data_IF_987475054752
#
_entry.id   IF_987475054752
#
_cell.length_a   1.000
_cell.length_b   1.000
_cell.length_c   1.000
_cell.angle_alpha   90.00
_cell.angle_beta   90.00
_cell.angle_gamma   90.00
#
_symmetry.space_group_name_H-M   'P 1'
#
loop_
_entity.id
_entity.type
_entity.pdbx_description
1 polymer ?
#
# COMPACT_ATOMS: atom_id res chain seq x y z
N UNK A 1 16.95 -10.80 19.62
CA UNK A 1 16.91 -10.86 18.34
C UNK A 1 18.10 -9.15 18.17
N UNK A 2 18.71 -9.58 17.55
CA UNK A 2 19.84 -8.09 17.03
C UNK A 2 18.79 -7.28 16.18
N UNK A 3 19.05 -5.96 16.58
CA UNK A 3 18.35 -5.02 15.51
C UNK A 3 17.94 -5.09 14.35
N UNK A 4 16.95 -5.20 14.17
CA UNK A 4 16.32 -4.90 12.41
C UNK A 4 16.76 -3.47 11.79
N UNK A 5 18.22 -3.81 10.81
CA UNK A 5 17.82 -2.42 10.29
C UNK A 5 17.05 -3.00 8.66
N UNK A 6 16.31 -1.94 8.16
CA UNK A 6 15.49 -1.58 7.54
C UNK A 6 15.94 -0.87 6.28
N UNK A 7 15.85 -0.84 4.71
CA UNK A 7 16.09 -0.54 3.77
C UNK A 7 14.21 -0.07 2.71
N UNK A 8 13.82 0.95 3.02
CA UNK A 8 12.58 0.77 2.30
C UNK A 8 12.44 1.78 0.83
N UNK A 9 12.40 0.96 0.06
CA UNK A 9 11.93 1.18 -1.25
C UNK A 9 11.13 1.98 -2.08
N UNK A 10 10.50 2.96 -2.53
CA UNK A 10 9.15 3.31 -2.64
C UNK A 10 8.57 3.44 -1.44
N UNK A 11 9.26 4.26 -0.20
CA UNK A 11 8.27 4.06 1.12
C UNK A 11 7.39 4.79 1.19
N UNK A 12 6.60 5.61 0.66
CA UNK A 12 5.81 6.51 0.56
C UNK A 12 5.53 6.87 2.25
N UNK A 13 4.60 7.14 3.04
CA UNK A 13 4.97 7.65 4.14
C UNK A 13 5.10 6.55 5.38
N UNK A 14 6.25 5.65 5.04
CA UNK A 14 6.54 4.19 5.75
C UNK A 14 5.70 3.30 6.43
N UNK A 15 5.10 2.82 5.78
CA UNK A 15 3.59 1.99 6.23
C UNK A 15 4.09 0.49 7.12
N UNK A 16 6.09 0.25 6.42
CA UNK A 16 6.35 -1.19 6.65
C UNK A 16 7.07 -0.82 8.47
N UNK A 17 7.32 -0.20 8.50
CA UNK A 17 7.83 0.90 9.90
C UNK A 17 6.68 0.98 10.80
N UNK A 18 5.70 1.47 10.55
CA UNK A 18 4.47 1.84 11.51
C UNK A 18 4.01 0.02 11.78
N UNK A 19 4.06 -0.63 11.03
CA UNK A 19 3.63 -2.20 11.53
C UNK A 19 4.89 -2.72 12.05
N UNK A 20 5.59 -2.53 11.97
CA UNK A 20 7.33 -2.73 13.01
C UNK A 20 6.90 -2.36 13.91
N UNK A 21 6.48 -1.31 14.05
CA UNK A 21 6.19 -0.68 15.81
C UNK A 21 5.05 -1.04 16.51
N UNK A 22 4.04 -1.48 15.27
CA UNK A 22 2.91 -1.74 15.99
C UNK A 22 3.09 -3.59 16.61
N UNK A 23 4.00 -4.23 16.28
CA UNK A 23 4.60 -5.53 16.29
C UNK A 23 5.52 -5.43 17.74
N UNK A 24 5.99 -4.06 18.10
CA UNK A 24 6.96 -4.28 19.09
C UNK A 24 8.39 -4.47 18.71
N UNK A 25 8.31 -4.85 16.93
CA UNK A 25 9.80 -5.59 16.65
C UNK A 25 10.78 -4.07 16.28
N UNK A 26 11.85 -4.39 18.03
CA UNK A 26 12.75 -3.40 17.66
C UNK A 26 13.87 -3.09 16.02
N UNK A 27 13.69 -2.43 15.60
CA UNK A 27 14.21 -1.75 14.21
C UNK A 27 14.76 -0.65 13.98
N UNK A 28 15.61 -0.40 13.18
CA UNK A 28 16.34 0.39 12.60
C UNK A 28 16.05 1.07 10.88
N UNK A 29 15.67 1.83 10.48
CA UNK A 29 15.16 2.64 9.22
C UNK A 29 17.00 3.20 8.94
N UNK A 30 17.39 2.35 8.16
CA UNK A 30 18.82 3.12 8.07
C UNK A 30 19.02 3.65 6.49
N UNK A 31 17.94 3.41 5.56
CA UNK A 31 18.03 4.84 4.26
C UNK A 31 16.59 4.41 3.82
N UNK A 32 15.53 5.12 3.22
CA UNK A 32 14.63 4.85 2.56
C UNK A 32 15.20 5.94 0.92
N UNK A 33 14.33 5.28 -0.18
CA UNK A 33 14.05 5.97 -1.16
C UNK A 33 12.80 6.31 -1.67
N UNK A 34 12.53 7.72 -1.74
CA UNK A 34 11.33 8.39 -1.75
C UNK A 34 11.81 9.89 -2.54
N UNK A 35 10.75 9.71 -3.98
CA UNK A 35 10.63 11.02 -4.57
C UNK A 35 9.67 11.93 -4.66
N UNK A 36 8.55 11.72 -4.48
CA UNK A 36 7.20 12.35 -4.17
C UNK A 36 8.00 13.34 -3.19
N UNK A 37 7.24 14.59 -3.31
CA UNK A 37 8.16 15.53 -1.74
C UNK A 37 6.96 15.57 -0.68
N UNK A 38 5.74 14.88 -0.93
CA UNK A 38 4.49 15.13 -0.08
C UNK A 38 4.90 13.90 0.64
N UNK A 39 5.27 12.68 -0.18
CA UNK A 39 5.34 11.30 0.77
C UNK A 39 6.50 11.69 1.82
N UNK A 40 7.86 12.24 1.30
CA UNK A 40 8.77 12.63 1.97
C UNK A 40 8.56 13.34 3.26
N UNK A 41 7.95 14.53 3.18
CA UNK A 41 7.48 15.41 4.48
C UNK A 41 6.49 14.25 5.28
N UNK A 42 5.61 13.17 5.02
CA UNK A 42 4.78 12.16 5.78
C UNK A 42 5.45 11.64 6.63
N UNK A 43 6.30 11.35 5.48
CA UNK A 43 7.27 9.99 6.06
C UNK A 43 8.02 10.54 7.28
N UNK A 44 8.75 11.82 7.24
CA UNK A 44 9.63 12.38 8.40
C UNK A 44 9.10 12.85 9.41
N UNK A 45 7.38 13.45 9.20
CA UNK A 45 6.15 13.37 9.85
C UNK A 45 6.09 12.53 10.98
N UNK A 46 5.80 11.16 10.73
CA UNK A 46 6.06 9.79 10.81
C UNK A 46 6.96 9.59 11.53
N UNK A 47 8.27 9.37 11.79
CA UNK A 47 9.45 8.94 11.91
C UNK A 47 10.35 9.82 11.89
N UNK A 48 11.56 10.11 11.99
CA UNK A 48 12.66 10.43 11.95
C UNK A 48 13.04 11.23 10.89
N UNK A 49 13.66 13.05 11.05
CA UNK A 49 14.36 13.37 9.99
C UNK A 49 15.90 13.16 9.54
N UNK A 50 16.35 12.06 10.36
CA UNK A 50 17.75 11.81 10.91
C UNK A 50 17.76 10.33 9.49
N UNK A 51 16.50 9.92 8.81
CA UNK A 51 16.64 9.30 8.18
C UNK A 51 17.02 9.06 6.90
N UNK A 52 18.45 8.83 6.65
CA UNK A 52 18.99 9.54 5.15
C UNK A 52 17.52 8.97 3.67
N UNK A 53 17.45 9.80 2.91
CA UNK A 53 17.12 9.52 1.62
C UNK A 53 17.80 9.61 0.89
N UNK A 54 17.98 8.70 0.28
CA UNK A 54 18.59 8.22 -1.30
C UNK A 54 17.99 8.97 -2.38
N UNK A 55 16.59 9.66 -2.27
CA UNK A 55 16.16 10.05 -3.55
C UNK A 55 15.73 8.90 -4.56
N UNK A 56 15.86 8.91 -5.95
CA UNK A 56 15.91 8.07 -7.07
C UNK A 56 16.41 7.11 -7.55
N UNK A 57 15.54 5.67 -7.07
CA UNK A 57 16.02 4.82 -6.98
C UNK A 57 17.44 4.12 -8.03
N UNK A 58 17.04 4.90 -9.08
CA UNK A 58 17.53 4.30 -10.36
C UNK A 58 19.10 4.96 -10.61
N UNK A 59 19.39 6.57 -9.36
CA UNK A 59 20.67 6.40 -9.29
C UNK A 59 21.55 6.29 -8.12
N UNK A 60 20.83 5.43 -7.75
CA UNK A 60 21.34 4.50 -6.35
C UNK A 60 22.41 3.87 -6.38
N UNK A 61 23.89 4.00 -6.17
CA UNK A 61 24.81 3.22 -6.66
C UNK A 61 24.47 2.20 -5.34
N UNK A 62 24.62 0.85 -5.58
CA UNK A 62 24.43 -0.15 -4.19
C UNK A 62 25.23 0.17 -3.28
N UNK A 63 26.92 0.39 -3.68
CA UNK A 63 28.26 0.32 -3.39
C UNK A 63 27.88 1.59 -1.77
N UNK A 64 26.93 2.11 -2.21
CA UNK A 64 26.82 3.47 -1.20
C UNK A 64 25.74 3.55 0.08
N UNK A 65 25.05 1.93 -0.27
CA UNK A 65 23.96 1.41 0.81
C UNK A 65 24.34 1.19 1.68
N UNK A 66 24.04 1.42 2.76
CA UNK A 66 24.72 0.96 4.74
C UNK A 66 24.01 -0.31 4.33
N UNK A 67 25.01 -1.40 4.98
CA UNK A 67 24.00 -2.88 5.59
C UNK A 67 22.39 -2.87 6.07
N UNK A 68 21.92 -4.22 5.35
CA UNK A 68 19.80 -3.40 6.28
C UNK A 68 20.36 -5.30 6.44
N UNK A 69 19.30 -5.53 6.77
CA UNK A 69 18.54 -7.07 7.06
C UNK A 69 17.14 -6.98 6.12
N UNK A 70 16.36 -6.02 6.19
CA UNK A 70 15.28 -5.73 5.49
C UNK A 70 15.02 -4.81 4.69
N UNK A 71 14.64 -5.48 2.94
CA UNK A 71 14.53 -4.82 1.85
C UNK A 71 13.01 -4.99 1.55
N UNK A 72 12.56 -3.37 1.30
CA UNK A 72 10.94 -3.67 1.06
C UNK A 72 10.89 -2.49 0.07
N UNK A 73 9.82 -3.38 -0.82
CA UNK A 73 9.96 -2.85 -2.49
C UNK A 73 8.80 -2.80 -3.06
N UNK A 74 7.90 -1.82 -3.02
CA UNK A 74 6.72 -1.98 -3.85
C UNK A 74 7.15 -0.46 -4.97
N UNK A 75 7.36 -0.89 -6.25
CA UNK A 75 7.80 -0.83 -7.43
C UNK A 75 6.41 -0.18 -8.12
N UNK A 76 6.50 1.36 -8.60
CA UNK A 76 4.94 1.78 -9.31
C UNK A 76 4.14 0.77 -10.14
N UNK A 77 3.12 0.66 -9.92
CA UNK A 77 2.28 -0.18 -10.59
C UNK A 77 1.70 0.42 -11.45
N UNK A 78 1.83 1.74 -11.96
CA UNK A 78 1.34 2.07 -12.87
C UNK A 78 1.18 1.53 -14.66
N UNK A 79 1.69 0.65 -15.18
CA UNK A 79 2.17 -0.06 -15.97
C UNK A 79 1.50 -1.45 -16.10
N UNK A 80 1.45 -2.09 -14.97
CA UNK A 80 0.87 -3.21 -14.60
C UNK A 80 -0.77 -3.01 -14.55
N UNK A 81 -1.24 -1.59 -13.84
CA UNK A 81 -2.72 -1.34 -12.74
C UNK A 81 -3.75 -1.52 -14.01
N UNK A 82 -4.84 -2.42 -14.13
CA UNK A 82 -6.02 -2.23 -15.20
C UNK A 82 -6.62 -0.60 -15.32
N UNK A 83 -6.14 0.23 -14.42
CA UNK A 83 -6.38 1.91 -14.31
C UNK A 83 -5.31 2.48 -14.96
N UNK A 84 -4.20 1.66 -15.45
CA UNK A 84 -2.86 2.49 -16.25
C UNK A 84 -3.05 2.47 -17.90
N UNK A 85 -1.48 2.47 -18.11
CA UNK A 85 -1.39 2.47 -19.69
C UNK A 85 -1.20 0.56 -19.96
N UNK A 86 -1.08 -0.18 -19.00
CA UNK A 86 -0.82 -1.56 -19.00
C UNK A 86 0.09 -1.91 -20.09
N UNK A 87 1.29 -1.31 -20.08
CA UNK A 87 3.00 -1.23 -20.93
C UNK A 87 3.76 -2.71 -20.24
N UNK A 88 3.86 -2.75 -19.18
CA UNK A 88 4.09 -3.57 -18.26
C UNK A 88 5.79 -3.53 -17.97
N UNK A 89 6.16 -4.52 -17.20
CA UNK A 89 7.79 -4.22 -16.83
C UNK A 89 8.56 -4.20 -17.97
N UNK A 90 9.28 -3.05 -17.80
CA UNK A 90 9.79 -3.35 -19.19
C UNK A 90 11.42 -2.25 -18.57
N UNK A 91 12.83 -3.12 -18.79
CA UNK A 91 13.53 -2.17 -18.04
C UNK A 91 13.98 -0.83 -18.69
N UNK A 92 14.63 0.01 -17.92
CA UNK A 92 14.47 0.80 -18.42
C UNK A 92 13.45 2.00 -19.37
N UNK A 93 12.45 1.46 -19.51
CA UNK A 93 11.76 2.31 -20.35
C UNK A 93 10.21 2.14 -19.34
N UNK A 94 9.47 1.64 -18.71
CA UNK A 94 8.64 2.05 -18.24
C UNK A 94 8.90 2.19 -16.51
N UNK A 95 7.19 2.92 -15.49
CA UNK A 95 8.16 2.93 -14.24
C UNK A 95 8.02 1.74 -13.84
N UNK A 96 7.01 0.78 -14.45
CA UNK A 96 6.98 -0.33 -13.25
C UNK A 96 8.49 -1.21 -13.11
N UNK A 97 9.18 -0.98 -14.73
CA UNK A 97 10.58 -1.01 -15.07
C UNK A 97 12.05 -1.21 -13.66
N UNK A 98 11.44 -0.15 -12.98
CA UNK A 98 12.41 0.13 -11.50
C UNK A 98 12.19 -1.14 -10.54
N UNK A 99 11.79 -2.51 -11.01
CA UNK A 99 11.63 -3.29 -10.25
C UNK A 99 13.25 -3.99 -11.04
N UNK A 100 13.78 -3.48 -11.45
CA UNK A 100 14.90 -3.80 -12.16
C UNK A 100 16.48 -2.88 -11.69
N UNK A 101 16.03 -1.69 -10.82
CA UNK A 101 16.84 -0.98 -10.09
C UNK A 101 16.59 -1.43 -8.65
N UNK A 102 15.62 -2.32 -8.23
CA UNK A 102 15.48 -2.92 -6.74
C UNK A 102 16.77 -4.04 -7.28
N UNK A 103 16.64 -5.09 -7.98
CA UNK A 103 17.59 -6.31 -8.71
C UNK A 103 18.82 -6.13 -8.10
N UNK A 104 19.39 -4.88 -8.30
CA UNK A 104 21.06 -4.29 -8.50
C UNK A 104 21.33 -4.44 -7.01
N UNK A 105 20.36 -3.37 -6.30
CA UNK A 105 20.42 -4.02 -5.24
C UNK A 105 20.28 -4.95 -3.90
N UNK A 106 19.60 -5.65 -4.17
CA UNK A 106 18.66 -7.12 -4.27
C UNK A 106 20.39 -8.15 -4.21
N UNK A 107 21.09 -7.85 -5.46
CA UNK A 107 22.01 -9.13 -5.55
C UNK A 107 23.57 -8.24 -5.37
N UNK A 108 23.66 -6.69 -5.07
CA UNK A 108 24.61 -6.47 -4.54
C UNK A 108 24.65 -6.34 -2.74
N UNK A 109 24.08 -5.73 -2.04
CA UNK A 109 23.80 -6.01 -0.88
C UNK A 109 22.79 -7.08 -0.12
N UNK A 110 22.22 -8.55 -0.20
CA UNK A 110 21.79 -9.45 -0.62
C UNK A 110 21.41 -9.47 0.84
N UNK A 111 20.08 -8.75 1.03
CA UNK A 111 19.62 -8.71 2.68
C UNK A 111 19.11 -10.17 2.90
N UNK A 112 18.73 -10.21 3.93
CA UNK A 112 18.20 -11.54 4.48
C UNK A 112 16.62 -11.89 4.18
N UNK A 113 15.97 -10.63 4.27
CA UNK A 113 14.58 -10.26 4.02
C UNK A 113 14.25 -9.38 2.98
N UNK A 114 13.49 -10.14 2.11
CA UNK A 114 12.89 -9.30 1.30
C UNK A 114 11.07 -9.15 1.22
N UNK A 115 10.65 -8.04 1.08
CA UNK A 115 9.10 -7.81 0.99
C UNK A 115 8.87 -6.89 -0.21
N UNK A 116 8.04 -7.51 -1.46
CA UNK A 116 7.53 -6.90 -2.45
C UNK A 116 6.32 -6.83 -2.67
N UNK A 117 5.55 -5.82 -2.84
CA UNK A 117 4.21 -5.45 -2.92
C UNK A 117 3.98 -5.20 -4.11
N UNK A 118 2.61 -5.43 -4.76
CA UNK A 118 2.23 -4.36 -5.87
C UNK A 118 0.56 -5.16 -6.35
N UNK A 119 -0.04 -4.58 -6.97
CA UNK A 119 -1.52 -4.52 -7.49
C UNK A 119 -1.60 -6.01 -7.97
N UNK A 120 -3.07 -6.93 -7.75
CA UNK A 120 -3.62 -8.18 -8.20
C UNK A 120 -3.02 -8.52 -9.63
N UNK A 121 -3.17 -7.43 -10.31
CA UNK A 121 -2.83 -7.45 -11.86
C UNK A 121 -1.94 -8.27 -12.29
N UNK A 122 -0.73 -8.24 -11.50
CA UNK A 122 0.87 -8.60 -11.36
C UNK A 122 0.64 -10.12 -11.67
N UNK A 123 -0.55 -10.87 -11.02
CA UNK A 123 -0.81 -11.92 -11.26
C UNK A 123 -1.73 -12.54 -12.33
N UNK A 124 -2.00 -11.39 -13.23
CA UNK A 124 -2.84 -11.89 -14.19
C UNK A 124 -2.29 -12.40 -15.43
N UNK A 125 -2.66 -13.09 -16.53
CA UNK A 125 -2.42 -13.88 -17.35
C UNK A 125 -1.34 -12.77 -18.36
N UNK A 126 -1.07 -11.40 -17.92
CA UNK A 126 -0.23 -10.55 -19.34
C UNK A 126 1.30 -10.40 -18.49
N UNK A 127 0.95 -10.71 -16.90
CA UNK A 127 2.38 -9.84 -16.18
C UNK A 127 2.80 -11.65 -15.85
N UNK A 128 2.14 -12.83 -15.43
CA UNK A 128 2.17 -13.59 -14.61
C UNK A 128 3.58 -14.19 -14.91
N UNK A 129 4.06 -14.16 -16.62
CA UNK A 129 5.15 -14.64 -17.12
C UNK A 129 6.61 -13.96 -16.20
N UNK A 130 6.28 -12.71 -16.37
CA UNK A 130 7.56 -11.91 -15.91
C UNK A 130 7.76 -11.93 -14.77
N UNK A 131 6.14 -11.77 -14.02
CA UNK A 131 6.27 -12.16 -12.13
C UNK A 131 7.11 -13.34 -11.53
N UNK A 132 6.77 -14.27 -12.79
CA UNK A 132 7.52 -15.62 -12.57
C UNK A 132 9.10 -15.64 -12.82
N UNK A 133 9.33 -14.66 -14.12
CA UNK A 133 11.16 -14.79 -13.90
C UNK A 133 11.74 -14.06 -12.96
N UNK A 134 10.70 -13.18 -12.54
CA UNK A 134 11.72 -12.28 -11.38
C UNK A 134 11.59 -13.40 -9.94
N UNK A 135 10.68 -14.15 -9.73
CA UNK A 135 10.66 -15.14 -8.50
C UNK A 135 11.88 -16.37 -8.76
N UNK A 136 11.88 -16.69 -9.89
CA UNK A 136 13.48 -17.53 -10.97
C UNK A 136 14.36 -17.05 -10.30
N UNK A 137 14.47 -15.94 -11.07
CA UNK A 137 15.42 -14.86 -10.17
C UNK A 137 15.89 -14.69 -8.82
N UNK A 138 15.40 -14.62 -8.08
CA UNK A 138 15.40 -14.35 -6.41
C UNK A 138 15.95 -15.65 -6.23
N UNK A 139 15.49 -16.79 -6.64
CA UNK A 139 15.40 -18.16 -6.55
C UNK A 139 17.33 -18.11 -6.87
N UNK A 140 17.68 -18.16 -7.71
CA UNK A 140 19.17 -18.02 -8.23
C UNK A 140 20.00 -17.60 -7.27
N UNK A 141 19.65 -16.20 -6.93
CA UNK A 141 20.33 -15.76 -6.42
C UNK A 141 20.17 -16.06 -4.06
N UNK A 142 19.59 -16.96 -4.40
CA UNK A 142 20.01 -18.14 -2.99
C UNK A 142 18.35 -17.56 -2.16
N UNK A 143 17.78 -16.64 -3.01
CA UNK A 143 16.15 -16.36 -1.80
C UNK A 143 15.07 -17.53 -2.24
N UNK A 144 14.41 -17.97 -1.47
CA UNK A 144 13.14 -18.81 -1.28
C UNK A 144 12.22 -17.90 -0.85
N UNK A 145 11.01 -18.19 -1.70
CA UNK A 145 9.65 -16.88 -1.49
C UNK A 145 8.97 -17.67 -1.56
N UNK A 146 7.79 -17.05 -1.22
CA UNK A 146 6.21 -17.41 -0.78
C UNK A 146 5.31 -16.14 -1.18
N UNK A 147 4.36 -16.27 -2.18
CA UNK A 147 4.08 -15.33 -2.53
C UNK A 147 2.31 -15.41 -2.16
N UNK A 148 1.77 -14.54 -1.51
CA UNK A 148 0.34 -14.21 -0.84
C UNK A 148 -0.23 -13.45 -1.99
N UNK A 149 -1.84 -13.64 -2.04
CA UNK A 149 -2.39 -12.39 -2.68
C UNK A 149 -3.40 -12.45 -1.44
N UNK A 150 -3.53 -10.67 -0.64
CA UNK A 150 -4.39 -10.77 -0.12
C UNK A 150 -5.24 -9.83 -0.15
N UNK A 151 -6.32 -9.47 0.17
CA UNK A 151 -7.38 -8.40 0.62
C UNK A 151 -7.54 -8.09 1.85
N UNK A 152 -7.46 -6.75 2.05
CA UNK A 152 -7.47 -5.75 3.56
C UNK A 152 -8.61 -6.40 4.71
N UNK A 153 -9.63 -6.38 4.03
CA UNK A 153 -10.77 -7.07 4.67
C UNK A 153 -10.56 -8.58 5.51
N UNK A 154 -10.06 -9.05 4.75
CA UNK A 154 -9.36 -9.82 5.99
C UNK A 154 -8.37 -9.80 6.82
N UNK A 155 -7.90 -8.98 7.19
CA UNK A 155 -7.32 -8.54 7.90
C UNK A 155 -7.89 -7.35 8.97
N UNK A 156 -9.28 -7.66 8.97
CA UNK A 156 -9.76 -6.72 10.19
C UNK A 156 -10.68 -4.83 9.37
N UNK A 157 -9.73 -4.80 8.20
CA UNK A 157 -10.11 -3.23 7.59
C UNK A 157 -11.08 -3.33 6.66
N UNK A 158 -12.33 -2.55 6.76
CA UNK A 158 -13.16 -2.68 5.80
C UNK A 158 -13.14 -1.94 4.71
N UNK A 159 -12.32 -1.99 3.85
CA UNK A 159 -11.99 -2.41 2.59
C UNK A 159 -11.40 -3.39 1.82
N UNK A 160 -12.30 -3.31 0.59
CA UNK A 160 -12.01 -4.39 -0.63
C UNK A 160 -10.79 -3.92 -1.25
N UNK A 161 -9.26 -3.93 -1.03
CA UNK A 161 -8.17 -3.97 -1.29
C UNK A 161 -7.45 -5.34 -1.53
N UNK A 162 -7.23 -6.04 -2.71
CA UNK A 162 -6.57 -6.94 -2.88
C UNK A 162 -5.03 -6.89 -3.52
N UNK A 163 -4.06 -7.18 -2.85
CA UNK A 163 -2.94 -7.03 -3.57
C UNK A 163 -2.07 -8.59 -3.32
N UNK A 164 -0.49 -8.30 -4.20
CA UNK A 164 -0.14 -9.18 -4.22
C UNK A 164 1.62 -8.78 -3.32
N UNK A 165 2.33 -10.06 -2.13
CA UNK A 165 2.89 -9.77 -1.86
C UNK A 165 3.96 -11.09 -1.64
N UNK A 166 4.97 -10.54 -1.82
CA UNK A 166 6.31 -11.76 -2.20
C UNK A 166 6.91 -11.46 -1.03
N UNK A 167 7.20 -12.41 -0.13
CA UNK A 167 7.80 -12.24 1.03
C UNK A 167 9.45 -13.31 0.44
N UNK A 168 10.67 -12.86 0.70
CA UNK A 168 11.91 -14.03 0.37
C UNK A 168 12.50 -13.94 1.77
N UNK A 169 13.07 -14.52 2.02
CA UNK A 169 14.41 -15.14 2.77
C UNK A 169 15.30 -15.60 2.29
N UNK A 170 17.07 -15.38 2.31
CA UNK A 170 18.49 -15.82 1.87
C UNK A 170 18.47 -17.10 2.15
N UNK A 171 18.75 -17.74 2.33
CA UNK A 171 19.03 -19.19 2.14
C UNK A 171 19.05 -20.37 3.50
N UNK A 172 17.48 -19.47 3.31
CA UNK A 172 16.49 -20.13 4.47
C UNK A 172 15.25 -20.70 4.23
N UNK A 173 14.40 -21.34 4.76
CA UNK A 173 13.01 -21.85 4.02
C UNK A 173 11.95 -20.71 4.81
N UNK A 174 11.58 -19.96 3.65
CA UNK A 174 10.13 -19.06 3.85
C UNK A 174 9.04 -19.99 3.66
N UNK A 175 8.71 -20.06 5.03
CA UNK A 175 7.09 -20.86 4.98
C UNK A 175 6.42 -19.88 6.53
N UNK A 176 5.46 -19.01 5.50
CA UNK A 176 4.56 -18.23 6.77
C UNK A 176 3.43 -18.46 6.35
N UNK A 177 2.84 -18.90 7.61
CA UNK A 177 1.40 -19.12 7.85
C UNK A 177 0.54 -17.53 8.09
N UNK A 178 -0.55 -16.74 7.77
CA UNK A 178 -0.85 -15.83 7.97
C UNK A 178 -2.11 -16.22 8.73
N UNK A 179 -2.81 -15.22 9.64
CA UNK A 179 -4.16 -15.45 10.48
C UNK A 179 -5.10 -14.65 9.99
N UNK A 180 -5.94 -14.93 9.34
CA UNK A 180 -7.04 -14.05 9.07
C UNK A 180 -7.38 -13.69 10.49
N UNK A 181 -8.53 -12.05 10.07
CA UNK A 181 -9.50 -11.56 11.42
C UNK A 181 -10.91 -11.56 10.41
N UNK A 182 -11.47 -11.93 11.34
CA UNK A 182 -13.14 -11.37 11.04
C UNK A 182 -12.97 -9.86 10.70
N UNK A 183 -14.05 -9.65 9.81
CA UNK A 183 -13.88 -8.29 10.03
C UNK A 183 -15.38 -7.46 10.71
N UNK A 184 -15.15 -7.27 11.50
CA UNK A 184 -15.72 -6.58 13.00
C UNK A 184 -15.73 -4.89 13.13
N UNK A 185 -15.37 -4.25 12.22
CA UNK A 185 -15.19 -2.77 11.46
C UNK A 185 -15.82 -2.38 10.39
N UNK A 186 -17.20 -1.79 10.28
CA UNK A 186 -17.83 -1.65 8.72
C UNK A 186 -17.19 -0.35 8.29
N UNK A 187 -17.14 0.32 7.03
CA UNK A 187 -17.00 1.75 6.82
C UNK A 187 -17.93 2.99 7.50
N UNK A 188 -18.95 2.47 7.78
CA UNK A 188 -19.62 3.56 8.58
C UNK A 188 -19.56 4.02 10.55
N UNK A 189 -18.13 2.92 10.48
CA UNK A 189 -17.17 2.77 11.76
C UNK A 189 -15.95 4.21 11.75
N UNK A 190 -15.99 4.22 10.02
CA UNK A 190 -15.05 4.83 10.15
C UNK A 190 -15.62 6.40 9.65
N UNK A 191 -16.62 6.34 8.86
CA UNK A 191 -16.75 7.69 8.63
C UNK A 191 -17.53 8.26 9.39
N UNK A 192 -17.12 9.77 9.44
CA UNK A 192 -17.66 11.06 10.19
C UNK A 192 -18.70 11.86 9.52
N UNK A 193 -19.81 11.40 10.30
CA UNK A 193 -21.09 12.15 9.44
C UNK A 193 -20.82 13.48 10.06
N UNK A 194 -20.47 14.00 10.34
CA UNK A 194 -20.01 15.69 10.67
C UNK A 194 -19.39 16.17 10.35
N UNK A 195 -17.97 15.25 9.91
CA UNK A 195 -16.57 16.04 9.63
C UNK A 195 -17.22 17.62 8.38
N UNK A 196 -17.32 18.16 8.38
CA UNK A 196 -17.46 19.51 7.79
C UNK A 196 -16.67 19.55 6.64
N UNK A 197 -15.11 18.97 6.63
CA UNK A 197 -14.42 19.36 5.20
C UNK A 197 -14.94 18.55 4.34
N UNK A 198 -16.15 17.39 4.47
CA UNK A 198 -16.80 16.65 3.39
C UNK A 198 -16.77 17.35 2.17
N UNK A 199 -16.30 16.81 0.65
CA UNK A 199 -16.40 17.57 -0.15
C UNK A 199 -17.73 16.88 -0.34
N UNK A 200 -19.25 17.02 -0.76
CA UNK A 200 -20.51 16.96 -1.13
C UNK A 200 -20.84 17.54 -2.37
N UNK A 201 -20.75 16.25 -3.42
CA UNK A 201 -20.98 16.64 -4.84
C UNK A 201 -22.36 16.55 -5.21
N UNK A 202 -23.28 15.85 -4.79
CA UNK A 202 -24.30 15.98 -5.41
C UNK A 202 -25.53 15.89 -4.33
N UNK A 203 -26.99 15.95 -4.19
CA UNK A 203 -28.09 15.47 -3.29
C UNK A 203 -28.97 14.55 -4.13
N UNK A 204 -29.37 13.92 -3.57
CA UNK A 204 -30.42 12.55 -3.94
C UNK A 204 -31.79 12.52 -3.29
N UNK A 205 -32.71 13.30 -3.28
CA UNK A 205 -33.64 13.72 -2.51
C UNK A 205 -34.51 12.06 -1.96
N UNK A 206 -34.16 11.34 -2.89
CA UNK A 206 -35.05 9.97 -2.66
C UNK A 206 -33.99 9.45 -2.03
N UNK A 207 -33.09 9.53 -1.69
CA UNK A 207 -32.13 8.99 -0.41
C UNK A 207 -32.01 9.53 0.83
N UNK A 208 -32.67 10.47 1.24
CA UNK A 208 -33.28 11.05 2.11
C UNK A 208 -33.50 9.66 3.59
N UNK A 209 -32.95 9.89 4.55
CA UNK A 209 -32.42 8.70 6.01
C UNK A 209 -31.90 7.73 5.38
N UNK A 210 -31.00 7.48 3.75
CA UNK A 210 -30.19 7.04 3.30
C UNK A 210 -28.77 6.71 4.01
N UNK A 211 -28.19 5.63 4.56
CA UNK A 211 -27.04 5.34 4.96
C UNK A 211 -25.89 4.35 4.02
N UNK A 212 -25.26 5.33 2.73
CA UNK A 212 -24.77 4.26 1.57
C UNK A 212 -23.22 4.54 1.47
N UNK A 213 -22.53 3.46 0.78
CA UNK A 213 -21.45 3.60 0.08
C UNK A 213 -21.13 2.96 -1.21
N UNK A 214 -19.73 3.21 -1.82
CA UNK A 214 -19.87 3.24 -3.13
C UNK A 214 -19.09 3.88 -4.23
N UNK A 215 -19.49 3.76 -5.52
CA UNK A 215 -18.49 4.61 -5.85
C UNK A 215 -19.22 5.62 -7.29
N UNK A 216 -18.65 6.72 -7.53
CA UNK A 216 -19.48 7.65 -8.29
C UNK A 216 -18.80 7.55 -9.94
N UNK A 217 -18.72 6.47 -10.47
CA UNK A 217 -17.95 6.20 -12.26
C UNK A 217 -18.83 6.89 -13.59
N UNK A 218 -17.68 7.40 -14.21
CA UNK A 218 -18.37 6.65 -15.48
C UNK A 218 -18.93 5.95 -16.27
N UNK A 219 -19.65 5.36 -16.61
CA UNK A 219 -20.06 4.75 -17.34
C UNK A 219 -20.64 4.62 -18.37
N UNK A 220 -20.07 3.91 -19.67
CA UNK A 220 -20.26 4.18 -20.83
C UNK A 220 -21.95 3.88 -21.25
N UNK A 221 -23.07 4.55 -21.66
CA UNK A 221 -24.25 4.17 -21.79
C UNK A 221 -24.67 4.64 -22.83
N UNK A 222 -25.03 3.99 -24.08
CA UNK A 222 -25.85 4.54 -25.03
C UNK A 222 -24.41 5.33 -26.31
N UNK A 223 -23.26 4.98 -26.08
CA UNK A 223 -22.21 5.73 -26.58
C UNK A 223 -21.49 6.81 -25.75
N UNK A 224 -22.57 7.13 -24.81
CA UNK A 224 -21.81 8.90 -24.13
C UNK A 224 -21.64 7.90 -22.70
N UNK A 225 -20.52 8.91 -22.20
CA UNK A 225 -20.36 8.73 -20.58
C UNK A 225 -21.04 9.44 -19.85
N UNK A 226 -21.82 8.53 -18.88
CA UNK A 226 -22.69 8.89 -17.95
C UNK A 226 -22.29 8.67 -16.06
N UNK A 227 -22.02 9.62 -15.63
CA UNK A 227 -21.73 9.23 -14.32
C UNK A 227 -22.72 8.39 -13.08
N UNK A 228 -22.46 7.57 -13.11
CA UNK A 228 -23.82 6.90 -12.38
C UNK A 228 -22.59 6.01 -10.75
N UNK A 229 -23.96 5.92 -9.77
CA UNK A 229 -23.35 6.19 -8.56
C UNK A 229 -23.84 4.43 -8.51
N UNK A 230 -22.63 3.48 -8.43
CA UNK A 230 -22.52 2.15 -7.65
C UNK A 230 -22.78 1.99 -6.46
N UNK A 231 -23.30 1.39 -5.74
CA UNK A 231 -23.88 1.47 -4.60
C UNK A 231 -22.81 -0.14 -4.19
N UNK A 232 -22.16 -0.60 -2.63
CA UNK A 232 -21.70 -1.72 -2.38
C UNK A 232 -22.58 -2.26 -1.14
N UNK A 233 -23.04 -3.58 -1.01
CA UNK A 233 -23.95 -4.08 0.15
C UNK A 233 -23.05 -4.83 1.15
N UNK A 234 -21.99 -5.16 0.93
CA UNK A 234 -21.03 -5.56 2.00
C UNK A 234 -20.21 -4.76 2.97
N UNK A 235 -20.95 -3.94 3.21
CA UNK A 235 -20.01 -2.32 3.92
C UNK A 235 -18.58 -1.99 3.85
N UNK A 236 -18.20 -2.73 3.11
CA UNK A 236 -16.70 -1.91 3.03
C UNK A 236 -16.80 -1.41 1.89
N UNK A 237 -15.30 -0.46 2.18
CA UNK A 237 -15.38 0.15 1.18
C UNK A 237 -14.72 -0.38 -0.12
N UNK A 238 -14.36 0.44 -1.69
CA UNK A 238 -13.36 0.37 -2.33
C UNK A 238 -12.44 0.23 -2.39
N UNK A 239 -11.20 -0.35 -3.10
CA UNK A 239 -9.82 0.28 -3.08
C UNK A 239 -9.87 1.90 -2.63
N UNK A 240 -8.75 2.09 -1.62
CA UNK A 240 -8.65 3.29 -1.67
C UNK A 240 -7.47 4.18 -2.78
N UNK A 241 -7.83 4.74 -4.00
CA UNK A 241 -6.76 5.07 -4.83
C UNK A 241 -6.85 6.69 -4.98
N UNK A 242 -6.10 6.94 -5.85
CA UNK A 242 -5.40 8.15 -6.11
C UNK A 242 -7.10 9.32 -6.82
N UNK A 243 -7.85 8.06 -6.78
CA UNK A 243 -9.40 9.01 -7.49
C UNK A 243 -10.27 9.25 -6.52
N UNK A 244 -10.53 10.35 -6.01
CA UNK A 244 -11.81 10.59 -4.68
C UNK A 244 -12.94 9.83 -5.22
N UNK A 245 -13.34 9.93 -6.48
CA UNK A 245 -14.81 9.57 -7.13
C UNK A 245 -14.99 8.04 -7.04
N UNK A 246 -13.92 7.31 -6.56
CA UNK A 246 -13.85 6.03 -6.57
C UNK A 246 -14.53 5.25 -5.27
N UNK A 247 -14.40 5.99 -4.01
CA UNK A 247 -15.29 6.09 -3.04
C UNK A 247 -16.01 7.20 -2.76
N UNK A 248 -17.32 6.98 -2.29
CA UNK A 248 -18.19 7.76 -2.36
C UNK A 248 -18.92 7.54 -0.93
N UNK A 249 -19.52 8.33 -0.05
CA UNK A 249 -20.92 8.10 1.24
C UNK A 249 -21.94 9.45 0.55
N UNK A 250 -22.97 7.91 1.04
CA UNK A 250 -24.33 8.93 1.00
C UNK A 250 -24.68 8.95 2.29
N UNK A 251 -24.94 10.56 2.22
CA UNK A 251 -25.30 10.85 4.36
C UNK A 251 -26.26 11.51 3.76
N UNK A 252 -28.16 10.83 4.20
CA UNK A 252 -29.37 11.44 4.29
C UNK A 252 -29.50 11.89 3.06
N UNK A 253 -28.97 11.72 2.08
CA UNK A 253 -29.44 11.85 0.77
C UNK A 253 -28.38 12.94 0.03
N UNK A 254 -27.16 13.54 0.67
CA UNK A 254 -26.20 13.70 0.45
C UNK A 254 -25.28 13.03 -0.27
N UNK A 255 -24.56 13.11 -1.17
CA UNK A 255 -23.18 12.59 -1.66
C UNK A 255 -21.96 13.09 -1.75
N UNK A 256 -21.32 12.47 -1.15
CA UNK A 256 -19.80 12.85 -0.26
C UNK A 256 -19.09 12.09 -0.95
N UNK A 257 -17.64 12.79 -1.00
CA UNK A 257 -16.36 11.93 -1.29
C UNK A 257 -15.81 11.43 0.31
N UNK A 258 -15.47 10.20 0.27
CA UNK A 258 -14.27 9.98 1.48
C UNK A 258 -13.53 11.03 2.07
N UNK A 259 -13.19 11.75 3.29
CA UNK A 259 -12.21 12.59 3.70
C UNK A 259 -11.01 12.00 3.56
N UNK A 260 -9.47 12.55 3.88
CA UNK A 260 -8.58 12.41 3.45
C UNK A 260 -8.25 11.61 5.05
N UNK A 261 -8.80 11.81 6.22
CA UNK A 261 -8.63 10.87 7.31
C UNK A 261 -9.43 9.55 7.17
N UNK A 262 -10.79 9.55 6.61
CA UNK A 262 -11.18 8.40 6.74
C UNK A 262 -10.54 7.15 5.65
N UNK A 263 -10.08 8.24 4.23
CA UNK A 263 -8.96 7.27 3.80
C UNK A 263 -7.73 6.73 4.30
N UNK A 264 -7.41 7.93 4.97
CA UNK A 264 -5.83 6.86 5.84
C UNK A 264 -6.91 5.91 6.97
N UNK A 265 -7.90 5.78 7.81
CA UNK A 265 -7.99 5.27 8.41
C UNK A 265 -8.17 4.01 7.60
N UNK A 266 -8.80 3.56 6.55
CA UNK A 266 -8.99 2.50 5.88
C UNK A 266 -7.29 2.42 5.20
N UNK A 267 -6.55 2.98 5.67
CA UNK A 267 -5.11 2.08 5.41
C UNK A 267 -4.47 1.98 6.77
N UNK A 268 -5.44 1.87 7.54
CA UNK A 268 -4.91 1.49 9.06
C UNK A 268 -4.15 2.27 10.10
N UNK A 269 -4.25 3.81 9.53
CA UNK A 269 -3.42 4.45 10.19
C UNK A 269 -4.40 4.99 11.27
N UNK A 270 -3.56 5.44 12.74
CA UNK A 270 -4.39 5.73 13.49
C UNK A 270 -4.43 7.71 13.84
N UNK A 271 -5.22 7.74 14.67
CA UNK A 271 -6.05 9.49 14.46
C UNK A 271 -4.29 10.32 14.70
N UNK A 272 -3.83 9.82 15.81
CA UNK A 272 -2.52 10.91 15.83
C UNK A 272 -1.60 10.47 15.02
N UNK A 273 -1.36 9.72 13.86
CA UNK A 273 -0.77 9.40 12.63
C UNK A 273 -1.32 10.06 11.73
N UNK A 274 -2.35 10.51 11.70
CA UNK A 274 -3.26 11.21 10.80
C UNK A 274 -3.30 12.62 10.74
N UNK A 275 -3.48 12.78 12.18
CA UNK A 275 -2.83 13.91 12.58
C UNK A 275 -1.46 15.19 12.10
N UNK A 276 -0.68 14.26 12.25
CA UNK A 276 1.09 14.70 11.97
C UNK A 276 1.08 14.79 10.58
N UNK A 277 0.57 13.59 10.15
CA UNK A 277 0.30 13.39 8.24
C UNK A 277 0.20 15.37 7.44
N UNK A 278 -1.51 15.50 7.97
CA UNK A 278 -2.56 16.19 8.16
C UNK A 278 -2.00 17.60 8.13
N UNK A 279 -0.84 18.28 9.24
CA UNK A 279 -0.11 19.26 9.64
C UNK A 279 1.02 19.87 8.28
N UNK A 280 1.29 19.27 7.50
CA UNK A 280 2.79 18.59 7.07
C UNK A 280 2.15 18.37 5.30
N UNK A 281 1.26 18.10 4.77
CA UNK A 281 0.82 17.77 3.86
C UNK A 281 -0.50 17.98 3.13
N UNK A 282 -0.96 18.88 2.19
CA UNK A 282 -1.78 19.43 1.98
C UNK A 282 -3.08 18.31 1.32
N UNK A 283 -4.18 18.95 1.51
CA UNK A 283 -5.73 18.10 1.64
C UNK A 283 -5.59 17.25 0.40
N UNK A 284 -5.16 17.67 -0.85
CA UNK A 284 -5.30 16.92 -2.21
C UNK A 284 -4.57 15.94 -2.15
N UNK A 285 -3.05 16.55 -1.92
CA UNK A 285 -1.74 15.48 -2.26
C UNK A 285 -2.35 14.36 -0.90
N UNK A 286 -2.90 14.88 0.43
CA UNK A 286 -3.19 13.56 1.41
C UNK A 286 -4.04 12.44 0.30
N UNK A 287 -4.92 12.17 -0.36
CA UNK A 287 -5.80 11.72 -1.04
C UNK A 287 -4.81 10.83 -1.78
N UNK A 288 -3.68 11.24 -2.94
CA UNK A 288 -3.17 10.34 -3.25
C UNK A 288 -2.07 9.41 -2.55
N UNK A 289 -1.55 10.35 -1.46
CA UNK A 289 -0.45 9.60 -0.20
C UNK A 289 -1.42 8.27 -0.06
N UNK A 290 -2.50 8.30 0.70
CA UNK A 290 -3.73 7.01 0.82
C UNK A 290 -3.73 6.21 0.05
N UNK A 291 -4.06 6.29 -1.31
CA UNK A 291 -4.19 5.55 -2.61
C UNK A 291 -2.69 4.85 -2.89
N UNK A 292 -1.76 5.26 -2.67
CA UNK A 292 -0.44 4.55 -3.04
C UNK A 292 -0.18 3.89 -2.54
N UNK A 293 -0.46 3.69 -1.26
CA UNK A 293 0.17 3.40 0.41
C UNK A 293 0.10 1.87 0.63
N UNK A 294 0.64 1.09 1.38
CA UNK A 294 -0.15 -0.45 1.97
C UNK A 294 -0.77 -0.67 2.94
N UNK A 295 -2.01 -1.10 2.99
CA UNK A 295 -2.58 -1.52 4.55
C UNK A 295 -1.93 -2.12 5.89
N UNK A 296 -1.98 -1.30 6.75
CA UNK A 296 -0.83 -1.53 7.77
C UNK A 296 -0.77 -2.67 8.20
N UNK A 297 -2.16 -3.28 8.33
CA UNK A 297 -2.63 -4.33 9.30
C UNK A 297 -2.03 -5.37 8.77
N UNK A 298 -2.30 -5.40 7.20
CA UNK A 298 -1.97 -6.28 6.14
C UNK A 298 0.00 -6.91 6.42
N UNK A 299 0.57 -5.44 6.79
CA UNK A 299 2.01 -5.84 7.17
C UNK A 299 2.19 -6.36 8.31
N UNK A 300 1.37 -6.00 9.40
CA UNK A 300 1.59 -6.26 10.99
C UNK A 300 1.26 -7.98 10.56
N UNK A 301 -0.02 -8.35 9.83
CA UNK A 301 0.07 -9.99 9.95
C UNK A 301 1.14 -10.75 8.93
N UNK A 302 1.68 -10.26 8.11
CA UNK A 302 3.06 -10.96 7.31
C UNK A 302 3.80 -10.41 8.13
N UNK A 303 4.90 -9.67 8.99
CA UNK A 303 5.78 -9.31 9.84
C UNK A 303 5.61 -10.25 11.11
N UNK A 304 4.62 -10.33 11.07
CA UNK A 304 4.33 -11.49 13.04
C UNK A 304 5.09 -12.58 12.82
N UNK A 305 4.53 -13.69 11.59
CA UNK A 305 5.47 -15.09 11.73
C UNK A 305 6.71 -14.81 11.05
N UNK A 306 7.14 -13.90 10.47
CA UNK A 306 8.64 -13.54 9.61
C UNK A 306 9.23 -13.29 11.00
N UNK A 307 9.15 -12.38 12.18
CA UNK A 307 10.34 -12.04 12.80
C UNK A 307 9.69 -12.75 14.40
N UNK A 308 8.54 -12.65 14.80
CA UNK A 308 8.10 -13.08 15.94
C UNK A 308 7.80 -14.79 16.37
N UNK A 309 6.98 -15.41 15.10
CA UNK A 309 6.88 -16.87 15.71
C UNK A 309 8.12 -17.59 14.93
N UNK A 310 8.60 -17.30 13.77
CA UNK A 310 10.10 -17.90 13.15
C UNK A 310 10.79 -18.83 14.38
N UNK A 311 10.72 -19.02 15.33
CA UNK A 311 11.68 -19.23 16.50
C UNK A 311 10.70 -20.57 17.69
N UNK A 312 9.73 -21.14 16.62
CA UNK A 312 9.10 -22.83 17.35
C UNK A 312 9.31 -23.51 16.17
N UNK A 313 9.98 -23.80 15.20
CA UNK A 313 10.19 -25.15 15.20
C UNK A 313 10.96 -25.99 16.05
#
# INVERSE_FOLDING_TARGET
MSLLKVFEAFSGYGSQSIALERLGIEHKVVGISEIDKNAIKAYYALHSEDIPNFGDISKINPEDLPEFDLFTYSFPCTDISLSGKVEGIVRGQTRSGLLYECEKIIEHCKPKYLLMENVKNLMGKKFRPQFQEWMNYLKSLGYNSQCFVLDAKDFGVPQSRTRVFLVSVLNEECYLTLKTKELDTFIYDIVDENDESRNFIKEIPELKGAYMNGAYRGRKKDGKYVQTLEFRGDYCSNTITTVQKDNVVVLDGKVGYLTPKECFKLMGLRDEEIEKIAKVVPKSAQYKLAGNSIVVDVLVEIFRPLFLESGQK
#
